data_IF_589814958624
#
_entry.id   IF_589814958624
#
_cell.length_a   1.000
_cell.length_b   1.000
_cell.length_c   1.000
_cell.angle_alpha   90.00
_cell.angle_beta   90.00
_cell.angle_gamma   90.00
#
_symmetry.space_group_name_H-M   'P 1'
#
loop_
_entity.id
_entity.type
_entity.pdbx_description
1 polymer ?
#
# COMPACT_ATOMS: atom_id res chain seq x y z
N UNK A 1 12.91 -11.18 2.04
CA UNK A 1 14.19 -11.78 3.08
C UNK A 1 13.75 -10.51 4.32
N UNK A 2 13.25 -11.32 4.97
CA UNK A 2 12.82 -10.80 6.31
C UNK A 2 13.50 -9.33 7.16
N UNK A 3 13.38 -8.30 7.41
CA UNK A 3 14.07 -7.06 7.48
C UNK A 3 14.74 -7.65 8.56
N UNK A 4 14.29 -8.29 9.83
CA UNK A 4 14.85 -8.80 11.40
C UNK A 4 16.18 -9.64 11.21
N UNK A 5 15.79 -10.42 10.23
CA UNK A 5 17.30 -11.43 9.84
C UNK A 5 18.21 -11.05 9.04
N UNK A 6 17.85 -9.59 8.75
CA UNK A 6 19.24 -8.67 7.57
C UNK A 6 19.48 -7.71 9.13
N UNK A 7 18.80 -7.00 10.02
CA UNK A 7 19.32 -6.52 10.75
C UNK A 7 20.26 -7.55 12.08
N UNK A 8 20.11 -8.86 12.22
CA UNK A 8 20.84 -9.93 13.01
C UNK A 8 21.74 -9.73 12.52
N UNK A 9 22.07 -10.11 11.27
CA UNK A 9 23.00 -10.06 10.08
C UNK A 9 23.69 -8.93 10.57
N UNK A 10 23.36 -7.91 10.01
CA UNK A 10 24.35 -6.46 10.05
C UNK A 10 24.85 -6.06 11.45
N UNK A 11 24.11 -6.66 12.67
CA UNK A 11 24.35 -6.22 14.17
C UNK A 11 25.58 -7.37 14.35
N UNK A 12 25.64 -8.42 13.60
CA UNK A 12 26.54 -9.72 14.08
C UNK A 12 27.97 -9.04 12.97
N UNK A 13 27.98 -8.33 11.99
CA UNK A 13 28.98 -7.53 11.38
C UNK A 13 29.13 -6.14 11.58
N UNK A 14 28.99 -5.78 13.08
CA UNK A 14 29.41 -4.12 13.53
C UNK A 14 28.88 -3.00 12.63
N UNK A 15 27.76 -3.00 12.20
CA UNK A 15 27.09 -2.32 11.37
C UNK A 15 26.37 -1.62 12.61
N UNK A 16 26.21 -0.63 13.24
CA UNK A 16 26.02 -0.05 14.05
C UNK A 16 24.11 0.41 13.01
N UNK A 17 23.18 -0.40 13.67
CA UNK A 17 21.76 -0.02 12.93
C UNK A 17 20.94 0.60 13.85
N UNK A 18 20.40 1.92 13.80
CA UNK A 18 19.58 2.81 14.35
C UNK A 18 18.33 2.52 14.64
N UNK A 19 17.98 2.36 15.62
CA UNK A 19 16.88 1.44 16.70
C UNK A 19 15.67 2.37 16.23
N UNK A 20 15.83 3.54 16.37
CA UNK A 20 14.51 4.37 15.72
C UNK A 20 14.15 4.27 14.35
N UNK A 21 15.40 3.88 13.44
CA UNK A 21 14.64 3.60 11.80
C UNK A 21 14.10 1.99 11.98
N UNK A 22 14.72 1.06 12.82
CA UNK A 22 14.11 -0.34 12.84
C UNK A 22 12.91 -0.18 13.25
N UNK A 23 12.63 1.11 14.61
CA UNK A 23 10.99 0.77 14.95
C UNK A 23 10.43 1.68 13.85
N UNK A 24 10.94 2.45 13.10
CA UNK A 24 9.78 2.92 12.27
C UNK A 24 9.68 2.12 10.69
N UNK A 25 10.58 1.51 10.64
CA UNK A 25 10.28 0.83 9.59
C UNK A 25 8.92 -0.54 9.59
N UNK A 26 9.77 -1.26 11.19
CA UNK A 26 8.03 -2.35 11.52
C UNK A 26 6.95 -1.51 11.97
N UNK A 27 7.10 -0.27 11.92
CA UNK A 27 5.78 0.11 12.43
C UNK A 27 5.24 0.53 11.09
N UNK A 28 5.47 0.73 10.05
CA UNK A 28 5.58 1.14 8.66
C UNK A 28 4.80 0.09 8.30
N UNK A 29 5.30 -1.06 8.38
CA UNK A 29 4.72 -2.42 7.59
C UNK A 29 3.78 -2.95 8.40
N UNK A 30 3.66 -2.81 9.82
CA UNK A 30 2.45 -2.78 10.64
C UNK A 30 1.05 -2.67 10.18
N UNK A 31 1.76 -1.11 10.02
CA UNK A 31 0.54 -0.14 9.47
C UNK A 31 -0.04 -0.70 7.76
N UNK A 32 0.83 -0.66 7.55
CA UNK A 32 1.02 -0.96 5.98
C UNK A 32 0.03 -2.46 5.70
N UNK A 33 0.26 -3.93 6.31
CA UNK A 33 0.01 -4.91 6.49
C UNK A 33 -1.84 -4.48 6.37
N UNK A 34 -1.91 -3.88 7.64
CA UNK A 34 -3.04 -3.69 8.18
C UNK A 34 -4.63 -2.92 7.08
N UNK A 35 -3.80 -1.71 6.90
CA UNK A 35 -4.47 -0.97 5.47
C UNK A 35 -4.37 -2.26 4.20
N UNK A 36 -3.32 -2.68 3.87
CA UNK A 36 -3.68 -3.45 2.57
C UNK A 36 -4.60 -4.56 2.90
N UNK A 37 -4.63 -5.23 3.99
CA UNK A 37 -6.02 -6.36 4.16
C UNK A 37 -7.31 -5.51 4.36
N UNK A 38 -7.35 -4.53 4.56
CA UNK A 38 -8.45 -3.11 4.55
C UNK A 38 -8.95 -2.87 2.90
N UNK A 39 -7.68 -2.63 2.29
CA UNK A 39 -8.22 -2.11 0.82
C UNK A 39 -8.56 -3.44 0.04
N UNK A 40 -8.02 -4.85 0.30
CA UNK A 40 -8.22 -5.92 -0.06
C UNK A 40 -10.09 -6.07 0.25
N UNK A 41 -10.08 -6.53 1.40
CA UNK A 41 -11.76 -6.52 2.10
C UNK A 41 -12.68 -5.56 1.53
N UNK A 42 -11.88 -4.17 1.56
CA UNK A 42 -13.20 -2.81 0.63
C UNK A 42 -13.73 -3.85 -0.56
N UNK A 43 -12.57 -3.57 -1.29
CA UNK A 43 -12.60 -3.88 -3.08
C UNK A 43 -13.38 -5.27 -2.96
N UNK A 44 -12.97 -6.21 -2.27
CA UNK A 44 -13.80 -7.79 -2.47
C UNK A 44 -15.59 -7.17 -2.13
N UNK A 45 -15.25 -7.20 -1.42
CA UNK A 45 -16.81 -6.39 -0.83
C UNK A 45 -17.81 -5.73 -1.78
N UNK A 46 -17.21 -4.36 -2.17
CA UNK A 46 -17.76 -4.14 -3.70
C UNK A 46 -17.67 -4.81 -4.95
N UNK A 47 -17.03 -5.62 -5.40
CA UNK A 47 -17.47 -6.49 -6.57
C UNK A 47 -18.17 -7.68 -6.37
N UNK A 48 -17.53 -8.49 -5.06
CA UNK A 48 -18.64 -9.75 -5.23
C UNK A 48 -18.71 -11.11 -5.77
N UNK A 49 -17.08 -10.65 -6.79
CA UNK A 49 -16.54 -11.57 -7.67
C UNK A 49 -15.00 -12.09 -7.54
N UNK A 50 -14.70 -12.95 -6.79
CA UNK A 50 -13.60 -13.64 -6.74
C UNK A 50 -12.18 -12.87 -7.72
N UNK A 51 -12.43 -13.34 -8.96
CA UNK A 51 -11.58 -13.06 -10.20
C UNK A 51 -11.60 -11.74 -10.15
N UNK A 52 -12.88 -10.86 -10.68
CA UNK A 52 -12.52 -9.36 -10.67
C UNK A 52 -12.07 -8.78 -9.35
N UNK A 53 -12.33 -9.39 -8.28
CA UNK A 53 -11.57 -8.85 -7.03
C UNK A 53 -10.00 -9.00 -7.17
N UNK A 54 -9.72 -10.38 -7.69
CA UNK A 54 -8.09 -10.17 -7.64
C UNK A 54 -7.50 -9.50 -9.38
N UNK A 55 -7.90 -9.78 -10.17
CA UNK A 55 -7.95 -9.20 -11.34
C UNK A 55 -7.48 -7.03 -11.14
N UNK A 56 -8.80 -6.71 -9.95
CA UNK A 56 -8.90 -5.32 -10.10
C UNK A 56 -7.55 -5.00 -8.99
N UNK A 57 -7.54 -5.67 -8.24
CA UNK A 57 -6.65 -5.24 -7.09
C UNK A 57 -5.00 -5.34 -8.04
N UNK A 58 -4.78 -6.39 -8.36
CA UNK A 58 -3.29 -6.68 -9.06
C UNK A 58 -3.18 -5.58 -10.01
N UNK A 59 -4.12 -5.53 -10.83
CA UNK A 59 -4.05 -4.05 -11.70
C UNK A 59 -3.57 -2.80 -11.10
N UNK A 60 -4.35 -2.05 -10.42
CA UNK A 60 -4.53 -1.23 -9.20
C UNK A 60 -3.17 -1.25 -8.66
N UNK A 61 -2.10 -2.41 -8.28
CA UNK A 61 -1.00 -2.26 -8.11
C UNK A 61 0.02 -2.30 -8.66
N UNK A 62 -0.72 -2.53 -9.63
CA UNK A 62 0.69 -2.61 -11.26
C UNK A 62 0.61 -1.49 -12.12
N UNK A 63 -0.51 -1.12 -11.36
CA UNK A 63 -0.77 0.32 -12.90
C UNK A 63 0.34 1.31 -12.71
N UNK A 64 1.53 1.66 -11.84
CA UNK A 64 2.39 2.71 -11.85
C UNK A 64 3.28 2.65 -12.94
N UNK A 65 3.42 1.35 -13.27
CA UNK A 65 4.79 1.50 -14.71
C UNK A 65 3.92 1.53 -15.71
N UNK A 66 2.52 1.39 -16.08
CA UNK A 66 1.71 1.86 -17.08
C UNK A 66 1.63 3.38 -16.95
N UNK A 67 1.61 4.15 -16.15
CA UNK A 67 1.10 5.41 -16.02
C UNK A 67 1.96 6.16 -15.66
N UNK A 68 3.24 5.36 -15.51
CA UNK A 68 4.77 6.20 -15.20
C UNK A 68 5.12 6.98 -16.86
N UNK A 69 4.61 5.61 -18.31
CA UNK A 69 4.92 5.89 -19.30
C UNK A 69 3.84 6.97 -20.35
N UNK A 70 2.87 6.74 -19.32
CA UNK A 70 1.94 7.81 -20.40
C UNK A 70 1.97 9.12 -19.61
N UNK A 71 1.61 9.48 -18.47
CA UNK A 71 1.04 10.10 -17.63
C UNK A 71 2.27 11.08 -17.00
N UNK A 72 3.55 10.53 -16.53
CA UNK A 72 4.80 10.95 -15.89
C UNK A 72 4.54 10.56 -14.56
N UNK A 73 5.47 10.53 -13.44
CA UNK A 73 6.52 9.95 -12.47
C UNK A 73 5.27 10.72 -11.42
N UNK A 74 4.90 11.99 -11.06
CA UNK A 74 4.04 12.78 -10.43
C UNK A 74 2.90 12.09 -10.05
N UNK A 75 2.02 11.64 -10.87
CA UNK A 75 0.57 11.20 -10.27
C UNK A 75 1.14 9.73 -10.08
N UNK A 76 2.11 9.00 -10.05
CA UNK A 76 2.11 7.51 -9.88
C UNK A 76 2.43 7.15 -8.41
N UNK A 77 2.98 8.20 -7.45
CA UNK A 77 2.72 8.58 -6.18
C UNK A 77 1.98 8.29 -5.17
N UNK A 78 0.78 8.96 -5.62
CA UNK A 78 -0.51 8.79 -5.03
C UNK A 78 -1.24 6.74 -5.24
N UNK A 79 -0.49 6.35 -6.14
CA UNK A 79 -1.52 4.65 -6.07
C UNK A 79 -1.20 3.71 -4.85
N UNK A 80 -2.04 2.97 -4.97
CA UNK A 80 -2.38 2.21 -3.33
C UNK A 80 -0.68 1.22 -3.80
N UNK A 81 -0.41 0.79 -4.52
CA UNK A 81 0.44 -0.34 -4.43
C UNK A 81 1.99 1.13 -4.02
N UNK A 82 2.05 1.89 -4.34
CA UNK A 82 2.78 2.93 -3.94
C UNK A 82 2.85 3.42 -3.05
N UNK A 83 1.72 3.95 -2.45
CA UNK A 83 1.84 4.30 -1.12
C UNK A 83 2.04 3.13 -0.13
N UNK A 84 1.49 2.10 -0.45
CA UNK A 84 1.83 0.79 0.58
C UNK A 84 3.74 0.40 0.32
N UNK A 85 4.03 1.13 -0.50
CA UNK A 85 5.68 0.67 -0.52
C UNK A 85 6.42 1.60 0.70
N UNK A 86 5.62 2.72 0.12
CA UNK A 86 6.35 3.98 0.87
C UNK A 86 6.10 4.02 2.04
N UNK A 87 5.05 3.47 2.78
CA UNK A 87 4.56 3.92 4.00
C UNK A 87 5.83 2.21 4.26
N UNK A 88 6.17 1.52 3.86
CA UNK A 88 6.91 0.43 4.42
C UNK A 88 8.10 0.86 4.55
N UNK A 89 8.92 2.45 4.22
CA UNK A 89 9.96 2.72 4.25
C UNK A 89 11.52 2.07 3.83
N UNK A 90 10.89 0.95 2.47
CA UNK A 90 11.57 0.91 1.77
C UNK A 90 12.14 1.72 0.66
N UNK A 91 13.73 1.79 0.45
CA UNK A 91 13.94 3.19 -0.53
C UNK A 91 13.78 2.56 -1.86
N UNK A 92 12.58 3.03 -2.26
CA UNK A 92 12.14 3.24 -3.46
C UNK A 92 13.40 3.59 -4.52
N UNK A 93 13.73 2.30 -5.78
CA UNK A 93 15.12 2.39 -6.78
C UNK A 93 14.56 3.93 -7.70
N UNK A 94 15.42 4.65 -6.99
CA UNK A 94 15.31 6.19 -8.29
C UNK A 94 14.05 7.28 -8.67
N UNK A 95 13.18 7.19 -7.33
CA UNK A 95 11.95 8.10 -7.34
C UNK A 95 11.35 8.45 -6.12
N UNK A 96 11.37 9.73 -5.92
CA UNK A 96 10.60 10.29 -4.85
C UNK A 96 9.00 10.01 -4.46
N UNK A 97 9.83 9.21 -3.83
CA UNK A 97 8.21 8.35 -3.03
C UNK A 97 7.60 9.26 -2.20
N UNK A 98 5.98 9.32 -1.18
CA UNK A 98 5.29 10.13 -0.49
C UNK A 98 6.28 9.71 1.35
N UNK A 99 6.38 10.62 1.61
CA UNK A 99 6.55 10.62 3.06
C UNK A 99 5.67 9.37 3.59
N UNK A 100 6.13 8.33 4.71
CA UNK A 100 5.98 7.27 4.99
C UNK A 100 4.65 7.89 5.81
N UNK A 101 3.90 8.98 6.60
CA UNK A 101 3.22 9.54 7.22
C UNK A 101 1.54 9.97 5.78
N UNK A 102 2.27 10.35 4.98
CA UNK A 102 1.37 10.92 3.95
C UNK A 102 0.70 9.81 2.84
N UNK A 103 1.57 8.54 2.61
CA UNK A 103 1.62 7.31 2.13
C UNK A 103 0.57 6.58 3.32
N UNK A 104 0.89 6.83 3.81
CA UNK A 104 0.01 6.31 5.02
C UNK A 104 -1.59 6.59 4.64
N UNK A 105 -1.68 8.29 4.98
CA UNK A 105 -3.00 8.51 4.75
C UNK A 105 -3.74 8.23 3.33
N UNK A 106 -2.74 8.63 2.40
CA UNK A 106 -3.52 8.15 0.87
C UNK A 106 -3.70 6.94 0.75
N UNK A 107 -3.56 5.60 1.55
CA UNK A 107 -3.88 4.45 1.77
C UNK A 107 -4.99 4.35 2.26
N UNK A 108 -5.19 5.31 3.45
CA UNK A 108 -6.48 5.17 4.57
C UNK A 108 -7.64 5.36 3.64
N UNK A 109 -7.49 7.02 2.62
CA UNK A 109 -8.30 7.61 2.29
C UNK A 109 -8.93 6.80 0.97
N UNK A 110 -7.81 6.12 0.03
CA UNK A 110 -8.72 5.10 -0.67
C UNK A 110 -9.12 4.21 -0.24
N UNK A 111 -8.86 2.96 1.09
CA UNK A 111 -9.48 2.10 1.84
C UNK A 111 -11.17 2.93 2.13
N UNK A 112 -10.90 4.45 2.34
CA UNK A 112 -12.32 4.73 3.14
C UNK A 112 -13.56 4.93 1.95
N UNK A 113 -12.76 5.63 0.46
CA UNK A 113 -13.36 5.44 -0.61
C UNK A 113 -14.37 4.30 -1.06
N UNK A 114 -13.22 3.50 -1.30
CA UNK A 114 -13.64 2.23 -1.42
C UNK A 114 -14.76 1.46 -0.54
N UNK A 115 -14.62 1.33 0.83
CA UNK A 115 -15.97 1.08 1.25
C UNK A 115 -17.06 1.64 1.32
N UNK A 116 -17.48 2.93 1.46
CA UNK A 116 -18.30 3.88 1.14
C UNK A 116 -18.64 3.55 -0.36
N UNK A 117 -17.84 3.38 -1.18
CA UNK A 117 -18.64 2.86 -2.77
C UNK A 117 -19.11 1.74 -2.50
N UNK A 118 -18.68 0.76 -1.90
CA UNK A 118 -18.92 -1.13 -1.01
C UNK A 118 -20.37 -0.61 -0.44
N UNK A 119 -20.77 0.11 0.52
CA UNK A 119 -21.96 0.47 0.81
C UNK A 119 -23.06 1.47 -0.08
N UNK A 120 -22.71 2.35 -0.42
CA UNK A 120 -23.55 2.93 -1.49
C UNK A 120 -24.00 1.68 -2.17
N UNK A 121 -22.92 1.07 -3.00
CA UNK A 121 -23.67 0.04 -4.29
C UNK A 121 -24.25 -1.38 -3.34
N UNK A 122 -24.32 -1.48 -2.46
CA UNK A 122 -24.93 -2.63 -2.30
C UNK A 122 -25.91 -2.11 -1.64
N UNK A 123 -26.33 -0.78 -0.69
CA UNK A 123 -27.70 0.02 -0.51
C UNK A 123 -28.73 -0.23 -1.95
N UNK A 124 -28.72 0.50 -2.87
CA UNK A 124 -28.44 0.48 -4.39
C UNK A 124 -29.48 -0.56 -4.86
N UNK A 125 -28.81 -1.85 -4.27
CA UNK A 125 -28.51 -3.14 -5.03
C UNK A 125 -29.75 -4.02 -3.79
N UNK A 126 -30.13 -3.76 -2.56
CA UNK A 126 -31.04 -3.73 -2.37
C UNK A 126 -32.37 -3.81 -2.07
N UNK A 127 -32.25 -1.87 -2.42
CA UNK A 127 -33.82 -1.23 -2.60
C UNK A 127 -34.24 -1.61 -4.33
N UNK A 128 -33.65 -2.05 -4.77
CA UNK A 128 -33.57 -2.86 -6.34
C UNK A 128 -33.89 -3.82 -6.92
#
# INVERSE_FOLDING_TARGET
VNAGLGLSILSNRGVDVDGDLAVNVYSGVGVGIVLGCLFGVALGALLRNQILTIVTGLVLFLVRGVVALFIGTDIGKYFPGEALIALQGTPGADTELLSQVDAGLVLAATCAVLAIAGVVVTRYREIN
#
